data_IF_987355042244
#
_entry.id   IF_987355042244
#
_cell.length_a   1.000
_cell.length_b   1.000
_cell.length_c   1.000
_cell.angle_alpha   90.00
_cell.angle_beta   90.00
_cell.angle_gamma   90.00
#
_symmetry.space_group_name_H-M   'P 1'
#
loop_
_entity.id
_entity.type
_entity.pdbx_description
1 polymer ?
#
# COMPACT_ATOMS: atom_id res chain seq x y z
N UNK A 1 40.61 -28.12 -49.85
CA UNK A 1 39.44 -29.22 -50.10
C UNK A 1 37.96 -28.30 -49.72
N UNK A 2 37.22 -28.33 -50.34
CA UNK A 2 35.99 -27.50 -49.77
C UNK A 2 34.91 -28.37 -49.56
N UNK A 3 34.40 -28.44 -48.45
CA UNK A 3 33.07 -29.19 -47.86
C UNK A 3 32.68 -28.81 -46.84
N UNK A 4 31.86 -27.70 -46.59
CA UNK A 4 30.35 -27.37 -47.13
C UNK A 4 29.43 -28.16 -46.17
N UNK A 5 28.84 -27.52 -45.56
CA UNK A 5 27.13 -27.14 -44.63
C UNK A 5 27.23 -28.33 -43.84
N UNK A 6 26.47 -28.02 -42.50
CA UNK A 6 25.29 -26.81 -42.75
C UNK A 6 25.30 -26.96 -41.11
N UNK A 7 24.51 -26.06 -40.57
CA UNK A 7 24.20 -25.41 -39.54
C UNK A 7 22.87 -25.64 -39.08
N UNK A 8 22.95 -26.59 -37.98
CA UNK A 8 21.42 -27.17 -36.87
C UNK A 8 21.59 -26.38 -35.55
N UNK A 9 20.53 -25.20 -35.29
CA UNK A 9 20.73 -24.38 -34.55
C UNK A 9 19.67 -24.76 -33.97
N UNK A 10 19.30 -26.10 -33.00
CA UNK A 10 18.07 -26.45 -32.37
C UNK A 10 18.07 -25.75 -31.12
N UNK A 11 17.13 -24.50 -31.01
CA UNK A 11 16.54 -23.69 -30.45
C UNK A 11 15.69 -24.98 -29.15
N UNK A 12 16.07 -25.31 -28.06
CA UNK A 12 15.18 -25.77 -27.08
C UNK A 12 15.15 -24.82 -25.76
N UNK A 13 14.37 -23.72 -25.58
CA UNK A 13 14.26 -22.85 -24.67
C UNK A 13 12.88 -23.13 -24.64
N UNK A 14 12.35 -22.39 -22.89
CA UNK A 14 11.08 -22.52 -22.86
C UNK A 14 9.99 -23.65 -23.07
N UNK A 15 10.16 -24.64 -21.86
CA UNK A 15 8.48 -25.01 -21.48
C UNK A 15 8.77 -25.24 -19.51
N UNK A 16 9.47 -24.52 -19.26
CA UNK A 16 9.92 -25.31 -17.34
C UNK A 16 10.45 -24.34 -16.61
N UNK A 17 9.47 -22.76 -16.50
CA UNK A 17 9.51 -21.55 -15.65
C UNK A 17 8.44 -21.04 -15.46
N UNK A 18 8.09 -20.75 -14.42
CA UNK A 18 6.73 -20.30 -13.96
C UNK A 18 5.14 -20.96 -13.92
N UNK A 19 5.34 -22.01 -13.40
CA UNK A 19 4.10 -22.44 -11.79
C UNK A 19 4.86 -22.60 -10.37
N UNK A 20 5.15 -21.43 -9.75
CA UNK A 20 4.85 -20.78 -8.41
C UNK A 20 3.90 -19.90 -8.60
N UNK A 21 3.09 -19.93 -9.18
CA UNK A 21 1.82 -18.89 -8.73
C UNK A 21 1.55 -19.15 -7.27
N UNK A 22 1.92 -18.13 -6.48
CA UNK A 22 1.31 -17.67 -5.09
C UNK A 22 0.51 -18.72 -4.58
N UNK A 23 0.20 -19.84 -3.81
CA UNK A 23 -1.32 -20.10 -3.34
C UNK A 23 -1.89 -19.05 -2.72
N UNK A 24 -1.32 -18.13 -1.81
CA UNK A 24 -2.21 -17.06 -1.29
C UNK A 24 -2.21 -16.25 -2.10
N UNK A 25 -2.04 -15.88 -3.57
CA UNK A 25 -3.13 -14.98 -4.25
C UNK A 25 -4.20 -15.78 -4.99
N UNK A 26 -3.85 -17.39 -5.26
CA UNK A 26 -4.95 -18.10 -6.00
C UNK A 26 -6.29 -18.32 -5.15
N UNK A 27 -6.04 -18.14 -3.55
CA UNK A 27 -7.15 -18.50 -2.64
C UNK A 27 -7.91 -17.36 -2.51
N UNK A 28 -7.45 -15.60 -2.48
CA UNK A 28 -8.17 -14.43 -2.79
C UNK A 28 -8.64 -14.40 -3.66
N UNK A 29 -8.15 -15.05 -5.01
CA UNK A 29 -8.38 -14.42 -6.23
C UNK A 29 -10.26 -15.57 -6.27
N UNK A 30 -9.83 -17.26 -5.71
CA UNK A 30 -10.85 -17.79 -5.99
C UNK A 30 -12.33 -17.89 -4.59
N UNK A 31 -12.16 -16.70 -4.01
CA UNK A 31 -12.77 -16.37 -2.56
C UNK A 31 -13.59 -15.65 -2.94
N UNK A 32 -15.09 -15.30 -3.19
CA UNK A 32 -16.32 -14.25 -3.60
C UNK A 32 -17.17 -15.53 -3.02
N UNK A 33 -18.41 -13.98 -2.22
CA UNK A 33 -19.46 -14.57 -1.40
C UNK A 33 -20.00 -15.06 -2.94
N UNK A 34 -20.81 -16.50 -2.92
CA UNK A 34 -22.35 -17.32 -3.53
C UNK A 34 -22.95 -16.81 -2.75
N UNK A 35 -23.85 -16.68 -3.66
CA UNK A 35 -25.93 -16.16 -3.33
C UNK A 35 -26.49 -17.02 -4.17
N UNK A 36 -27.83 -17.00 -4.04
CA UNK A 36 -28.88 -17.99 -4.70
C UNK A 36 -28.55 -18.99 -5.57
N UNK A 37 -27.69 -19.34 -3.87
CA UNK A 37 -27.33 -21.27 -4.15
C UNK A 37 -27.95 -22.18 -3.17
N UNK A 38 -28.08 -23.72 -3.73
CA UNK A 38 -28.67 -24.43 -2.55
C UNK A 38 -27.68 -25.03 -1.40
N UNK A 39 -27.43 -24.62 -0.07
CA UNK A 39 -26.61 -25.21 0.99
C UNK A 39 -27.14 -25.91 1.82
N UNK A 40 -26.67 -27.30 2.18
CA UNK A 40 -27.47 -27.75 3.39
C UNK A 40 -27.13 -27.45 4.73
N UNK A 41 -28.00 -27.56 5.62
CA UNK A 41 -28.40 -27.33 6.71
C UNK A 41 -28.76 -28.57 7.03
N UNK A 42 -28.12 -29.44 7.73
CA UNK A 42 -27.98 -30.37 8.54
C UNK A 42 -28.21 -31.46 7.85
N UNK A 43 -29.57 -31.84 7.20
CA UNK A 43 -29.74 -32.67 6.40
C UNK A 43 -30.66 -32.59 5.02
N UNK A 44 -31.28 -31.17 5.86
CA UNK A 44 -31.65 -30.38 4.58
C UNK A 44 -31.44 -29.41 3.68
N UNK A 45 -31.51 -29.44 2.42
CA UNK A 45 -31.21 -28.47 1.55
C UNK A 45 -31.78 -27.39 1.62
N UNK A 46 -31.56 -26.37 1.68
CA UNK A 46 -32.51 -24.57 1.70
C UNK A 46 -31.27 -23.94 1.00
N UNK A 47 -32.16 -23.07 0.58
CA UNK A 47 -31.88 -22.15 -0.30
C UNK A 47 -31.25 -21.13 0.43
N UNK A 48 -29.48 -20.83 -0.19
CA UNK A 48 -29.35 -19.42 0.49
C UNK A 48 -29.54 -17.79 -0.54
N UNK A 49 -30.40 -17.54 -0.05
CA UNK A 49 -30.54 -16.24 -1.07
C UNK A 49 -29.68 -14.96 -0.84
N UNK A 50 -28.69 -14.63 -0.15
CA UNK A 50 -28.08 -13.74 0.30
C UNK A 50 -26.86 -14.23 0.83
N UNK A 51 -25.68 -13.48 0.25
CA UNK A 51 -24.26 -14.04 1.18
C UNK A 51 -23.97 -12.32 1.41
N UNK A 52 -23.53 -12.04 2.54
CA UNK A 52 -22.72 -10.62 2.99
C UNK A 52 -21.92 -10.62 3.81
N UNK A 53 -20.71 -10.27 3.27
CA UNK A 53 -19.45 -10.02 4.53
C UNK A 53 -19.32 -8.75 4.85
N UNK A 54 -18.82 -8.13 5.81
CA UNK A 54 -18.36 -6.74 6.08
C UNK A 54 -17.44 -6.74 6.91
N UNK A 55 -15.96 -6.39 6.44
CA UNK A 55 -14.71 -6.36 6.98
C UNK A 55 -14.77 -4.95 7.31
N UNK A 56 -14.38 -4.33 8.63
CA UNK A 56 -13.69 -3.27 9.39
C UNK A 56 -12.40 -3.47 9.70
N UNK A 57 -11.63 -2.47 8.86
CA UNK A 57 -10.60 -2.34 9.19
C UNK A 57 -9.98 -1.23 9.72
N UNK A 58 -9.03 -0.53 11.07
CA UNK A 58 -8.57 0.03 11.27
C UNK A 58 -7.29 0.14 11.21
N UNK A 59 -6.51 1.41 10.54
CA UNK A 59 -4.79 1.41 10.27
C UNK A 59 -4.36 2.53 10.61
N UNK A 60 -3.39 2.73 11.35
CA UNK A 60 -2.62 3.83 11.87
C UNK A 60 -1.07 3.67 11.18
N UNK A 61 -0.89 4.97 10.27
CA UNK A 61 0.45 4.83 9.54
C UNK A 61 1.03 5.97 9.80
N UNK A 62 2.21 5.41 10.30
CA UNK A 62 2.92 6.48 10.53
C UNK A 62 4.30 7.07 9.28
N UNK A 63 4.65 8.34 8.91
CA UNK A 63 5.83 8.34 8.39
C UNK A 63 6.57 9.32 9.08
N UNK A 64 7.95 9.29 8.73
CA UNK A 64 8.79 10.13 9.16
C UNK A 64 10.17 10.75 8.16
N UNK A 65 10.07 11.74 7.77
CA UNK A 65 11.67 11.63 7.06
C UNK A 65 12.00 13.07 7.41
N UNK A 66 13.50 13.12 7.13
CA UNK A 66 14.39 14.18 6.83
C UNK A 66 14.79 14.94 5.75
N UNK A 67 14.78 15.71 5.74
CA UNK A 67 15.45 16.79 4.57
C UNK A 67 17.14 17.13 5.03
N UNK A 68 18.03 16.88 4.74
CA UNK A 68 19.38 16.77 4.42
C UNK A 68 20.13 17.91 3.47
N UNK A 69 21.05 18.59 3.95
CA UNK A 69 21.10 19.49 2.84
C UNK A 69 22.84 19.37 3.33
N UNK A 70 23.46 19.32 2.07
CA UNK A 70 25.26 19.18 2.06
C UNK A 70 25.71 20.82 2.12
N UNK A 71 26.79 20.81 3.28
CA UNK A 71 27.31 21.46 3.68
C UNK A 71 29.25 21.64 3.37
N UNK A 72 29.58 22.70 3.03
CA UNK A 72 31.14 22.59 2.61
C UNK A 72 31.43 23.55 4.26
N UNK A 73 32.39 22.91 4.95
CA UNK A 73 32.81 23.65 5.95
C UNK A 73 34.78 24.12 6.01
N UNK A 74 34.58 25.58 5.22
CA UNK A 74 35.75 26.10 4.59
C UNK A 74 37.28 25.88 5.44
N UNK A 75 36.56 25.86 6.71
CA UNK A 75 38.02 25.65 7.68
C UNK A 75 38.44 24.63 8.12
N UNK A 76 37.60 23.29 7.45
CA UNK A 76 37.95 22.02 8.10
C UNK A 76 37.87 21.16 6.62
N UNK A 77 38.01 21.88 5.48
CA UNK A 77 37.41 21.30 3.99
C UNK A 77 37.36 20.38 3.81
N UNK A 78 36.21 19.78 4.40
CA UNK A 78 34.89 18.78 5.28
C UNK A 78 33.47 18.72 4.45
N UNK A 79 33.05 17.96 4.09
CA UNK A 79 31.41 18.46 3.31
C UNK A 79 30.93 17.76 4.68
N UNK A 80 29.79 17.95 5.22
CA UNK A 80 28.80 17.90 6.10
C UNK A 80 27.47 17.66 5.73
N UNK A 81 26.69 16.84 6.34
CA UNK A 81 25.33 16.76 6.27
C UNK A 81 24.29 17.25 6.89
N UNK A 82 23.76 18.70 6.68
CA UNK A 82 23.26 19.15 8.21
C UNK A 82 21.84 18.99 7.62
N UNK A 83 20.98 18.22 8.69
CA UNK A 83 19.71 18.09 9.00
C UNK A 83 18.81 19.30 8.86
N UNK A 84 17.69 19.88 7.65
CA UNK A 84 17.27 20.96 7.39
C UNK A 84 16.02 20.78 8.04
N UNK A 85 14.92 19.86 7.60
CA UNK A 85 14.06 19.41 7.87
C UNK A 85 13.52 18.69 8.10
N UNK A 86 12.39 18.42 9.67
CA UNK A 86 11.89 17.24 9.74
C UNK A 86 10.44 17.11 9.25
N UNK A 87 9.85 15.58 8.76
CA UNK A 87 8.75 15.44 8.36
C UNK A 87 8.11 14.52 8.86
N UNK A 88 6.44 14.46 9.69
CA UNK A 88 6.01 13.61 10.52
C UNK A 88 4.52 13.61 10.10
N UNK A 89 4.32 12.73 9.53
CA UNK A 89 2.75 12.28 9.37
C UNK A 89 2.19 11.14 10.19
N UNK A 90 0.93 11.27 10.65
CA UNK A 90 0.62 10.69 11.13
C UNK A 90 -0.95 10.49 10.42
N UNK A 91 -1.07 9.09 10.03
CA UNK A 91 -2.91 9.19 9.45
C UNK A 91 -3.28 7.91 9.81
N UNK A 92 -5.27 8.00 10.62
CA UNK A 92 -5.78 7.11 11.31
C UNK A 92 -6.87 7.02 10.06
N UNK A 93 -6.85 5.67 9.32
CA UNK A 93 -7.53 5.15 8.57
C UNK A 93 -9.10 3.99 9.03
N UNK A 94 -10.01 4.04 8.68
CA UNK A 94 -11.19 2.76 8.99
C UNK A 94 -11.87 2.78 7.71
N UNK A 95 -11.40 1.72 7.21
CA UNK A 95 -11.73 0.96 6.08
C UNK A 95 -12.96 0.02 5.87
N UNK A 96 -13.92 0.15 5.41
CA UNK A 96 -15.16 -0.24 5.57
C UNK A 96 -15.69 -1.35 4.03
N UNK A 97 -14.74 -2.61 4.13
CA UNK A 97 -15.00 -3.43 2.86
C UNK A 97 -16.34 -4.08 3.32
N UNK A 98 -17.17 -4.15 2.44
CA UNK A 98 -18.84 -4.88 1.82
C UNK A 98 -18.72 -5.46 0.62
N UNK A 99 -18.81 -7.00 0.88
CA UNK A 99 -18.93 -7.45 -0.22
C UNK A 99 -20.69 -7.85 -0.32
N UNK A 100 -21.17 -8.38 -1.41
CA UNK A 100 -22.95 -8.72 -1.30
C UNK A 100 -22.43 -10.04 -2.57
N UNK A 101 -23.28 -11.16 -2.31
CA UNK A 101 -23.31 -12.31 -3.37
C UNK A 101 -24.61 -11.81 -4.05
N UNK A 102 -24.33 -11.70 -5.31
CA UNK A 102 -25.52 -10.91 -6.17
C UNK A 102 -26.41 -12.50 -6.46
N UNK A 103 -25.18 -13.57 -7.27
CA UNK A 103 -25.75 -14.57 -8.08
C UNK A 103 -25.41 -15.31 -8.17
N UNK A 104 -24.88 -16.49 -7.93
CA UNK A 104 -23.66 -17.56 -7.67
C UNK A 104 -22.48 -16.68 -7.37
N UNK A 105 -21.54 -17.47 -8.42
CA UNK A 105 -20.29 -16.84 -8.12
C UNK A 105 -19.75 -15.18 -8.33
N UNK A 106 -20.87 -14.70 -8.39
CA UNK A 106 -21.35 -13.14 -8.72
C UNK A 106 -21.36 -12.42 -7.23
N UNK A 107 -20.28 -11.57 -7.09
CA UNK A 107 -20.58 -10.32 -6.18
C UNK A 107 -20.00 -9.13 -6.43
N UNK A 108 -21.11 -8.05 -5.68
CA UNK A 108 -20.98 -6.81 -5.77
C UNK A 108 -19.64 -6.36 -4.56
N UNK A 109 -18.42 -5.72 -4.71
CA UNK A 109 -17.74 -4.89 -3.99
C UNK A 109 -17.65 -3.19 -3.42
N UNK A 110 -17.81 -3.24 -2.25
CA UNK A 110 -17.55 -1.66 -2.40
C UNK A 110 -16.45 -1.39 -0.68
N UNK A 111 -15.64 -0.99 -1.40
CA UNK A 111 -14.61 0.18 -0.09
C UNK A 111 -15.18 1.17 0.16
N UNK A 112 -15.24 1.71 1.52
CA UNK A 112 -15.46 3.15 2.17
C UNK A 112 -14.17 3.09 3.04
N UNK A 113 -13.38 3.55 2.16
CA UNK A 113 -12.52 4.38 3.31
C UNK A 113 -12.88 5.38 4.35
N UNK A 114 -12.61 5.65 5.30
CA UNK A 114 -12.91 6.78 6.24
C UNK A 114 -11.78 7.12 7.22
N UNK A 115 -11.23 8.43 6.72
CA UNK A 115 -9.80 8.99 7.08
C UNK A 115 -10.28 9.89 8.40
N UNK A 116 -9.92 9.11 9.51
CA UNK A 116 -10.57 9.87 10.87
C UNK A 116 -9.53 11.02 11.00
N UNK A 117 -8.55 11.15 10.82
CA UNK A 117 -7.40 11.85 11.03
C UNK A 117 -6.07 11.62 9.80
N UNK A 118 -5.73 12.89 9.30
CA UNK A 118 -4.14 12.99 8.53
C UNK A 118 -3.72 14.37 8.95
N UNK A 119 -2.74 14.16 9.47
CA UNK A 119 -1.88 14.88 10.55
C UNK A 119 -0.49 14.98 9.59
N UNK A 120 0.05 15.84 8.91
CA UNK A 120 1.30 16.13 8.97
C UNK A 120 2.07 17.62 9.54
N UNK A 121 2.89 17.09 10.06
CA UNK A 121 4.12 18.50 10.83
C UNK A 121 5.38 18.63 9.78
N UNK A 122 5.63 20.28 9.85
CA UNK A 122 7.04 20.10 9.80
C UNK A 122 8.09 20.84 10.49
N UNK A 123 9.12 20.52 11.27
CA UNK A 123 10.09 21.31 11.95
C UNK A 123 11.17 21.52 11.51
N UNK A 124 12.25 22.80 11.73
CA UNK A 124 13.77 22.54 11.72
C UNK A 124 14.13 21.34 12.54
N UNK A 125 14.98 20.96 12.26
CA UNK A 125 15.98 19.91 13.02
C UNK A 125 16.66 20.57 13.35
N UNK A 126 16.63 20.22 15.23
CA UNK A 126 17.64 21.13 15.80
C UNK A 126 18.41 19.80 16.30
N UNK A 127 18.29 18.89 15.80
CA UNK A 127 18.99 17.26 16.54
C UNK A 127 20.54 17.05 16.68
N UNK A 128 21.38 18.89 16.06
CA UNK A 128 22.94 18.64 16.13
C UNK A 128 23.48 18.92 17.59
N UNK A 129 24.45 18.49 18.11
CA UNK A 129 24.99 18.99 19.26
C UNK A 129 25.46 20.12 19.58
N UNK A 130 26.17 20.42 18.10
CA UNK A 130 26.42 21.65 17.72
C UNK A 130 25.97 22.62 17.62
N UNK A 131 25.74 23.83 18.49
CA UNK A 131 24.72 25.09 18.26
C UNK A 131 25.21 25.72 17.04
N UNK A 132 26.27 25.13 16.51
CA UNK A 132 26.29 26.33 14.86
C UNK A 132 26.15 25.50 14.05
N UNK A 133 25.55 24.00 13.90
CA UNK A 133 25.27 23.30 13.05
C UNK A 133 23.83 22.93 13.59
N UNK A 134 22.90 23.65 14.54
CA UNK A 134 21.58 23.51 14.89
C UNK A 134 20.60 24.60 13.75
N UNK A 135 20.25 23.79 12.55
CA UNK A 135 19.33 24.58 11.60
C UNK A 135 18.06 25.14 12.82
N UNK A 136 17.65 26.63 11.91
CA UNK A 136 16.64 27.39 12.34
C UNK A 136 16.22 28.29 11.11
N UNK A 137 15.63 28.93 11.15
CA UNK A 137 15.49 30.56 10.16
C UNK A 137 16.25 31.70 9.89
N UNK A 138 17.37 30.98 10.32
CA UNK A 138 18.27 32.48 10.49
C UNK A 138 19.49 32.13 9.82
N UNK A 139 19.45 30.51 9.18
CA UNK A 139 20.44 29.77 8.61
C UNK A 139 20.08 28.46 7.51
N UNK A 140 18.71 28.92 7.40
CA UNK A 140 18.01 28.19 6.73
C UNK A 140 17.64 28.89 5.14
N UNK A 141 18.72 29.03 4.56
CA UNK A 141 19.16 30.12 2.95
C UNK A 141 20.24 29.92 2.00
N UNK A 142 19.80 30.46 1.13
CA UNK A 142 20.84 30.84 -0.13
C UNK A 142 20.90 31.71 -0.39
N UNK A 143 22.18 32.81 -0.73
CA UNK A 143 22.50 33.85 -1.57
C UNK A 143 23.33 33.61 -2.62
N UNK A 144 22.70 33.82 -3.87
CA UNK A 144 23.88 33.46 -5.36
C UNK A 144 24.57 34.81 -5.27
N UNK A 145 24.00 35.95 -5.22
CA UNK A 145 25.12 37.13 -4.88
C UNK A 145 26.01 37.37 -3.18
N UNK A 146 27.50 36.93 -3.48
CA UNK A 146 27.80 36.81 -1.77
C UNK A 146 27.85 38.27 -1.07
N UNK A 147 27.10 39.62 -2.08
CA UNK A 147 27.45 40.79 -1.53
C UNK A 147 26.39 41.32 -0.65
N UNK A 148 25.12 41.10 -0.65
CA UNK A 148 23.91 41.62 0.49
C UNK A 148 23.21 40.52 0.96
N UNK A 149 23.69 40.45 2.22
CA UNK A 149 22.93 39.49 2.89
C UNK A 149 21.21 40.00 3.52
N UNK A 150 20.80 40.86 2.50
CA UNK A 150 19.38 41.71 3.04
C UNK A 150 18.22 41.18 2.53
N UNK A 151 18.08 40.12 1.36
CA UNK A 151 17.37 39.39 1.01
C UNK A 151 17.67 38.10 0.69
N UNK A 152 17.80 37.23 1.26
CA UNK A 152 18.20 35.88 1.15
C UNK A 152 16.82 35.01 0.70
N UNK A 153 17.06 34.44 0.38
CA UNK A 153 16.10 33.02 -0.61
C UNK A 153 16.06 32.27 0.73
N UNK A 154 15.09 32.09 1.56
CA UNK A 154 14.73 31.33 2.68
C UNK A 154 14.74 29.26 1.35
N UNK A 155 14.71 28.59 2.08
CA UNK A 155 14.19 27.44 2.08
C UNK A 155 12.75 27.00 1.89
N UNK A 156 12.45 27.41 3.49
CA UNK A 156 11.56 27.31 4.00
C UNK A 156 10.77 28.58 5.05
N UNK A 157 9.68 28.69 4.93
CA UNK A 157 9.12 29.80 5.39
C UNK A 157 8.01 29.28 6.88
N UNK A 158 9.20 29.28 7.81
CA UNK A 158 8.94 28.27 9.16
C UNK A 158 9.32 29.42 9.68
N UNK A 159 9.00 29.30 10.90
CA UNK A 159 9.21 29.92 12.31
C UNK A 159 10.10 29.36 12.86
N UNK A 160 11.20 29.93 13.72
CA UNK A 160 11.76 29.47 14.63
C UNK A 160 11.16 28.84 16.09
N UNK A 161 11.26 27.52 16.41
CA UNK A 161 10.73 26.98 17.52
C UNK A 161 8.95 26.49 17.17
N UNK A 162 8.32 27.11 15.71
CA UNK A 162 6.85 26.50 15.72
C UNK A 162 7.36 25.40 14.73
N UNK A 163 6.22 24.13 15.17
CA UNK A 163 5.63 23.53 14.56
C UNK A 163 4.59 23.76 12.83
N UNK A 164 5.44 23.93 11.92
CA UNK A 164 4.24 24.12 10.46
C UNK A 164 3.29 23.01 10.56
N UNK A 165 2.14 23.53 10.42
CA UNK A 165 1.37 22.53 9.62
C UNK A 165 0.84 22.00 8.67
N UNK A 166 0.90 21.03 8.31
CA UNK A 166 0.89 20.20 6.88
C UNK A 166 -0.44 20.42 6.25
N UNK A 167 -0.43 19.07 5.69
CA UNK A 167 -1.74 18.63 5.45
C UNK A 167 -2.56 17.86 6.90
N UNK A 168 -3.90 18.71 7.13
CA UNK A 168 -4.85 18.15 7.98
C UNK A 168 -5.94 17.93 7.15
N UNK A 169 -6.23 16.89 7.15
CA UNK A 169 -7.67 16.20 6.87
C UNK A 169 -8.68 15.47 7.69
N UNK A 170 -9.70 15.02 7.68
CA UNK A 170 -10.75 14.08 7.87
C UNK A 170 -11.72 13.54 6.90
N UNK A 171 -12.68 12.83 6.65
CA UNK A 171 -13.61 12.25 5.62
C UNK A 171 -13.17 11.33 4.87
N UNK A 172 -13.99 11.12 3.76
CA UNK A 172 -14.16 9.82 3.13
C UNK A 172 -13.03 10.21 2.46
N UNK A 173 -12.10 8.82 2.23
CA UNK A 173 -11.18 8.50 0.69
C UNK A 173 -11.86 8.34 -0.53
N UNK A 174 -11.13 7.87 -0.92
CA UNK A 174 -11.43 7.12 -2.39
C UNK A 174 -12.06 5.96 -2.40
N UNK A 175 -13.52 6.29 -2.29
CA UNK A 175 -14.40 4.82 -2.51
C UNK A 175 -14.06 4.20 -3.79
N UNK A 176 -14.16 2.58 -3.73
CA UNK A 176 -14.17 1.86 -4.26
C UNK A 176 -15.81 1.28 -4.58
N UNK A 177 -15.58 0.52 -6.41
CA UNK A 177 -16.83 -0.08 -6.74
C UNK A 177 -16.50 -1.47 -7.22
N UNK A 178 -16.83 -2.24 -7.15
CA UNK A 178 -16.28 -3.70 -8.05
C UNK A 178 -17.61 -4.49 -8.34
N UNK A 179 -17.10 -5.27 -9.33
CA UNK A 179 -17.59 -6.45 -9.32
C UNK A 179 -16.95 -7.64 -9.73
N UNK A 180 -17.03 -9.06 -8.67
CA UNK A 180 -16.29 -10.11 -8.88
C UNK A 180 -16.88 -11.17 -9.21
N UNK A 181 -16.40 -11.70 -9.98
CA UNK A 181 -16.75 -13.49 -10.86
C UNK A 181 -15.84 -14.16 -10.72
N UNK A 182 -16.22 -15.42 -10.47
CA UNK A 182 -14.91 -16.59 -10.04
C UNK A 182 -15.68 -17.86 -10.91
N UNK A 183 -15.44 -18.09 -11.78
CA UNK A 183 -16.11 -19.38 -12.33
C UNK A 183 -15.91 -20.70 -11.94
N UNK A 184 -14.70 -20.64 -10.99
CA UNK A 184 -14.29 -21.85 -10.09
C UNK A 184 -13.91 -21.27 -8.40
N UNK A 185 -15.37 -20.62 -8.10
CA UNK A 185 -15.06 -20.44 -6.49
C UNK A 185 -15.10 -22.36 -5.92
N UNK A 186 -14.45 -21.96 -4.59
CA UNK A 186 -14.19 -23.40 -3.89
C UNK A 186 -15.55 -23.54 -2.93
N UNK A 187 -16.43 -22.22 -2.71
CA UNK A 187 -17.52 -22.58 -2.20
C UNK A 187 -18.56 -23.37 -2.97
N UNK A 188 -18.09 -23.16 -4.07
CA UNK A 188 -18.96 -24.33 -5.16
C UNK A 188 -19.65 -25.52 -5.24
N UNK A 189 -19.70 -25.93 -3.82
CA UNK A 189 -20.85 -27.13 -3.68
C UNK A 189 -19.98 -27.88 -2.59
N UNK A 190 -20.35 -27.92 -0.81
CA UNK A 190 -19.89 -28.59 -0.54
C UNK A 190 -20.89 -30.11 -0.60
N UNK A 191 -20.49 -31.35 -1.93
CA UNK A 191 -21.19 -32.35 -2.12
C UNK A 191 -20.97 -33.17 -0.90
N UNK A 192 -21.53 -33.23 0.57
CA UNK A 192 -20.94 -34.48 1.14
C UNK A 192 -21.14 -35.83 0.00
N UNK A 193 -19.79 -36.24 -0.34
CA UNK A 193 -19.23 -37.60 -0.70
C UNK A 193 -19.89 -38.54 0.33
N UNK A 194 -20.90 -39.10 0.01
CA UNK A 194 -21.57 -40.13 0.46
C UNK A 194 -21.05 -40.73 1.40
N UNK A 195 -20.55 -40.77 2.75
CA UNK A 195 -19.56 -41.74 3.62
C UNK A 195 -20.28 -43.25 3.92
N UNK A 196 -20.96 -43.52 3.29
CA UNK A 196 -22.19 -44.61 3.79
C UNK A 196 -22.47 -45.72 2.41
N UNK A 197 -22.01 -45.13 1.25
CA UNK A 197 -22.10 -46.14 0.19
C UNK A 197 -20.78 -47.07 -0.35
N UNK A 198 -20.32 -47.58 1.04
CA UNK A 198 -19.65 -49.11 0.64
C UNK A 198 -20.01 -50.35 1.41
N UNK A 199 -20.21 -50.88 0.54
CA UNK A 199 -20.80 -52.18 0.19
C UNK A 199 -21.70 -52.96 1.01
N UNK A 200 -23.22 -53.29 0.75
CA UNK A 200 -23.35 -54.59 1.18
C UNK A 200 -24.10 -55.27 -0.22
N UNK A 201 -23.73 -55.93 -0.36
CA UNK A 201 -24.13 -57.23 -1.53
C UNK A 201 -23.23 -57.51 -2.41
#
# INVERSE_FOLDING_TARGET
MVHGNVRKLAFLTAAMGTLIASQALAADLTDVLDAADEVYLGNELVSDPFDISLTPKFSQRHEWAKLKREYYEGSTKQMRLLNELEYKRVVNEFDIDLEIGMFHDLSFRMGIPIIISDQASYKFDTSSDKPEFQINRTNSWFSPEHTNPLTPYRFFDLKEGETLKGRDRSGLGDMTFGIAWSPYNTERHFIPERPWEGNTG
#
